data_IF_232714044484
#
_entry.id   IF_232714044484
#
_cell.length_a   1.000
_cell.length_b   1.000
_cell.length_c   1.000
_cell.angle_alpha   90.00
_cell.angle_beta   90.00
_cell.angle_gamma   90.00
#
_symmetry.space_group_name_H-M   'P 1'
#
loop_
_entity.id
_entity.type
_entity.pdbx_description
1 polymer ?
#
# COMPACT_ATOMS: atom_id res chain seq x y z
N UNK A 1 51.05 -21.01 -16.38
CA UNK A 1 51.42 -22.27 -17.25
C UNK A 1 50.24 -22.94 -17.35
N UNK A 2 49.48 -24.03 -17.86
CA UNK A 2 48.60 -24.96 -17.53
C UNK A 2 49.73 -26.35 -17.30
N UNK A 3 49.03 -27.20 -16.39
CA UNK A 3 49.09 -28.67 -16.07
C UNK A 3 48.01 -29.43 -15.57
N UNK A 4 47.76 -30.42 -16.52
CA UNK A 4 46.63 -31.24 -16.46
C UNK A 4 47.52 -32.98 -15.89
N UNK A 5 46.68 -33.92 -15.63
CA UNK A 5 47.11 -34.85 -15.36
C UNK A 5 45.76 -36.11 -15.38
N UNK A 6 45.78 -36.29 -16.15
CA UNK A 6 44.52 -37.15 -15.57
C UNK A 6 45.06 -39.26 -15.93
N UNK A 7 44.04 -40.05 -15.66
CA UNK A 7 43.65 -41.11 -15.68
C UNK A 7 42.64 -41.57 -14.83
N UNK A 8 41.52 -42.59 -15.01
CA UNK A 8 40.91 -43.83 -15.82
C UNK A 8 41.62 -44.98 -15.36
N UNK A 9 40.42 -46.17 -16.02
CA UNK A 9 40.45 -47.76 -16.02
C UNK A 9 39.90 -48.02 -14.67
N UNK A 10 37.97 -48.18 -14.34
CA UNK A 10 37.49 -49.13 -15.39
C UNK A 10 37.73 -50.73 -14.73
N UNK A 11 36.70 -51.77 -14.62
CA UNK A 11 35.86 -52.35 -15.55
C UNK A 11 34.97 -53.79 -15.10
N UNK A 12 33.69 -53.38 -15.93
CA UNK A 12 32.49 -54.68 -15.64
C UNK A 12 32.11 -55.43 -15.10
N UNK A 13 30.58 -56.12 -14.78
CA UNK A 13 29.93 -56.52 -16.21
C UNK A 13 28.78 -57.03 -16.06
N UNK A 14 27.87 -57.20 -16.67
CA UNK A 14 26.67 -57.93 -17.03
C UNK A 14 25.48 -58.32 -16.10
N UNK A 15 24.44 -58.81 -16.39
CA UNK A 15 23.47 -58.88 -17.95
C UNK A 15 22.04 -58.99 -17.40
N UNK A 16 20.93 -59.45 -18.25
CA UNK A 16 20.25 -60.03 -19.91
C UNK A 16 19.41 -58.98 -19.96
N UNK A 17 18.90 -59.88 -21.16
CA UNK A 17 18.26 -59.34 -22.17
C UNK A 17 17.03 -60.45 -23.31
N UNK A 18 15.73 -60.28 -23.23
CA UNK A 18 14.76 -60.94 -24.19
C UNK A 18 13.55 -59.50 -24.63
N UNK A 19 13.45 -59.17 -26.07
CA UNK A 19 13.07 -59.73 -27.33
C UNK A 19 11.55 -60.28 -26.90
N UNK A 20 11.00 -60.14 -28.33
CA UNK A 20 10.61 -59.63 -29.39
C UNK A 20 9.95 -60.33 -30.75
N UNK A 21 9.21 -58.98 -31.43
CA UNK A 21 8.36 -59.41 -32.31
C UNK A 21 6.61 -59.02 -32.25
N UNK A 22 6.04 -58.58 -33.14
CA UNK A 22 6.30 -58.14 -35.34
C UNK A 22 4.61 -59.40 -35.64
N UNK A 23 4.55 -58.73 -36.86
CA UNK A 23 4.48 -58.12 -37.91
C UNK A 23 3.26 -57.56 -39.11
N UNK A 24 3.68 -56.95 -39.67
CA UNK A 24 2.78 -56.66 -41.26
C UNK A 24 1.31 -56.21 -41.22
N UNK A 25 0.94 -54.60 -41.66
CA UNK A 25 1.20 -54.31 -42.96
C UNK A 25 0.00 -54.69 -44.39
N UNK A 26 -1.06 -53.54 -44.58
CA UNK A 26 -1.01 -53.65 -45.96
C UNK A 26 -2.29 -51.97 -46.13
N UNK A 27 -2.70 -51.95 -47.25
CA UNK A 27 -3.42 -50.06 -47.51
C UNK A 27 -4.96 -50.47 -47.74
N UNK A 28 -5.92 -49.40 -47.69
CA UNK A 28 -5.94 -48.53 -48.60
C UNK A 28 -7.48 -48.01 -48.46
N UNK A 29 -7.33 -46.80 -48.76
CA UNK A 29 -8.50 -45.43 -49.73
C UNK A 29 -9.62 -45.30 -49.25
N UNK A 30 -10.28 -44.45 -48.06
CA UNK A 30 -11.25 -43.46 -49.33
C UNK A 30 -12.62 -44.14 -49.22
N UNK A 31 -13.42 -43.74 -48.07
CA UNK A 31 -14.42 -42.40 -48.83
C UNK A 31 -16.02 -41.94 -47.66
N UNK A 32 -16.15 -40.66 -47.42
CA UNK A 32 -17.60 -40.02 -47.09
C UNK A 32 -18.16 -40.67 -46.20
N UNK A 33 -19.25 -39.99 -45.42
CA UNK A 33 -20.09 -39.67 -45.03
C UNK A 33 -21.34 -39.67 -44.14
N UNK A 34 -22.11 -38.68 -43.09
CA UNK A 34 -23.47 -39.04 -42.93
C UNK A 34 -23.31 -40.00 -41.06
N UNK A 35 -23.35 -39.16 -40.05
CA UNK A 35 -24.75 -38.77 -39.64
C UNK A 35 -24.97 -39.91 -39.23
N UNK A 36 -25.68 -40.19 -37.88
CA UNK A 36 -26.68 -40.32 -36.88
C UNK A 36 -26.31 -40.75 -36.01
N UNK A 37 -26.68 -40.09 -34.90
CA UNK A 37 -27.55 -40.12 -33.42
C UNK A 37 -27.11 -41.31 -32.39
N UNK A 38 -26.32 -41.29 -31.55
CA UNK A 38 -26.97 -42.51 -30.52
C UNK A 38 -26.90 -41.41 -29.21
N UNK A 39 -28.45 -41.77 -28.24
CA UNK A 39 -28.65 -41.39 -27.14
C UNK A 39 -27.90 -42.47 -26.08
N UNK A 40 -27.13 -41.86 -24.89
CA UNK A 40 -26.96 -42.50 -23.98
C UNK A 40 -27.20 -41.86 -22.67
N UNK A 41 -27.98 -42.54 -21.66
CA UNK A 41 -28.37 -42.29 -20.46
C UNK A 41 -27.87 -41.56 -19.47
N UNK A 42 -28.82 -40.95 -18.69
CA UNK A 42 -28.51 -40.20 -16.92
C UNK A 42 -27.45 -41.18 -16.69
N UNK A 43 -26.70 -40.82 -15.60
CA UNK A 43 -26.36 -41.34 -14.50
C UNK A 43 -26.32 -39.57 -12.93
N UNK A 44 -27.44 -39.58 -12.32
CA UNK A 44 -27.38 -38.87 -11.22
C UNK A 44 -25.97 -39.10 -10.20
N UNK A 45 -24.91 -38.21 -10.16
CA UNK A 45 -24.69 -37.94 -8.98
C UNK A 45 -24.75 -36.31 -8.36
N UNK A 46 -24.97 -36.53 -7.26
CA UNK A 46 -26.09 -35.26 -6.26
C UNK A 46 -24.53 -34.05 -6.02
N UNK A 47 -23.53 -33.56 -6.82
CA UNK A 47 -23.14 -32.37 -6.88
C UNK A 47 -23.53 -31.31 -5.72
N UNK A 48 -23.03 -30.77 -4.63
CA UNK A 48 -23.73 -30.07 -3.56
C UNK A 48 -23.67 -29.15 -4.01
N UNK A 49 -25.05 -28.64 -3.75
CA UNK A 49 -25.68 -26.98 -4.39
C UNK A 49 -25.53 -25.82 -3.81
N UNK A 50 -24.11 -26.00 -2.56
CA UNK A 50 -23.55 -25.00 -2.42
C UNK A 50 -22.54 -24.49 -3.36
N UNK A 51 -21.91 -25.20 -4.07
CA UNK A 51 -21.21 -24.72 -5.27
C UNK A 51 -22.03 -23.65 -6.43
N UNK A 52 -22.93 -24.37 -6.98
CA UNK A 52 -23.95 -23.52 -7.53
C UNK A 52 -24.20 -22.16 -6.62
N UNK A 53 -24.05 -22.29 -6.03
CA UNK A 53 -24.68 -20.71 -4.91
C UNK A 53 -23.70 -19.54 -5.11
N UNK A 54 -22.19 -19.97 -5.50
CA UNK A 54 -21.32 -18.95 -5.43
C UNK A 54 -20.69 -18.43 -6.95
N UNK A 55 -21.67 -18.69 -8.13
CA UNK A 55 -21.33 -17.98 -9.23
C UNK A 55 -22.90 -16.88 -8.62
N UNK A 56 -23.07 -16.18 -8.18
CA UNK A 56 -24.28 -15.16 -7.69
C UNK A 56 -22.95 -13.95 -8.34
N UNK A 57 -23.11 -13.88 -9.45
CA UNK A 57 -22.90 -12.50 -9.78
C UNK A 57 -21.29 -11.56 -10.04
N UNK A 58 -20.39 -12.57 -10.35
CA UNK A 58 -19.35 -12.03 -11.22
C UNK A 58 -19.82 -11.22 -12.29
N UNK A 59 -19.61 -9.82 -11.89
CA UNK A 59 -19.86 -8.47 -12.84
C UNK A 59 -18.99 -9.09 -13.97
N UNK A 60 -19.37 -9.26 -15.65
CA UNK A 60 -18.06 -9.18 -16.69
C UNK A 60 -17.24 -8.41 -16.83
N UNK A 61 -17.62 -7.23 -16.18
CA UNK A 61 -16.75 -5.72 -16.21
C UNK A 61 -15.17 -6.37 -15.47
N UNK A 62 -15.30 -7.41 -14.32
CA UNK A 62 -14.40 -7.75 -13.52
C UNK A 62 -14.00 -8.83 -13.76
N UNK A 63 -14.29 -9.71 -14.21
CA UNK A 63 -13.65 -11.23 -14.47
C UNK A 63 -12.49 -10.44 -15.44
N UNK A 64 -11.00 -11.39 -14.91
CA UNK A 64 -10.36 -11.17 -15.70
C UNK A 64 -10.21 -11.43 -17.50
N UNK A 65 -9.52 -10.55 -18.27
CA UNK A 65 -9.76 -10.87 -19.87
C UNK A 65 -9.61 -12.11 -19.86
N UNK A 66 -10.16 -12.55 -20.78
CA UNK A 66 -9.70 -14.37 -21.19
C UNK A 66 -8.54 -13.73 -22.16
N UNK A 67 -7.34 -14.70 -21.79
CA UNK A 67 -6.16 -14.47 -21.62
C UNK A 67 -5.97 -14.39 -23.15
N UNK A 68 -5.22 -13.06 -23.22
CA UNK A 68 -5.01 -12.47 -24.77
C UNK A 68 -3.31 -12.38 -24.40
N UNK A 69 -1.96 -13.13 -25.22
CA UNK A 69 -1.15 -13.65 -24.66
C UNK A 69 -0.29 -11.90 -25.22
N UNK A 70 -0.39 -11.39 -25.76
CA UNK A 70 0.04 -9.95 -26.12
C UNK A 70 -0.72 -8.86 -25.24
N UNK A 71 -1.55 -9.02 -23.98
CA UNK A 71 -2.52 -7.62 -23.53
C UNK A 71 -1.50 -6.84 -22.64
N UNK A 72 -0.49 -6.24 -22.89
CA UNK A 72 0.68 -5.65 -22.07
C UNK A 72 -0.09 -5.41 -20.85
N UNK A 73 0.43 -6.05 -19.64
CA UNK A 73 0.06 -6.27 -18.21
C UNK A 73 0.69 -4.22 -17.32
N UNK A 74 0.30 -4.02 -16.63
CA UNK A 74 1.24 -2.75 -16.14
C UNK A 74 2.09 -3.08 -15.18
N UNK A 75 3.34 -2.52 -16.04
CA UNK A 75 4.70 -2.45 -14.91
C UNK A 75 4.59 -2.37 -13.78
N UNK A 76 4.09 -2.87 -13.04
CA UNK A 76 4.22 -2.07 -11.28
C UNK A 76 5.43 -2.48 -11.17
N UNK A 77 5.91 -1.92 -10.13
CA UNK A 77 7.28 -2.02 -9.27
C UNK A 77 7.03 -2.87 -8.32
N UNK A 78 5.89 -3.26 -7.96
CA UNK A 78 5.84 -4.08 -6.79
C UNK A 78 4.35 -4.78 -6.89
N UNK A 79 4.15 -6.28 -6.98
CA UNK A 79 3.00 -6.53 -6.44
C UNK A 79 3.40 -7.60 -5.68
N UNK A 80 2.28 -8.03 -4.85
CA UNK A 80 2.47 -9.22 -4.15
C UNK A 80 0.86 -9.55 -3.12
N UNK A 81 0.79 -10.68 -3.55
CA UNK A 81 -0.21 -11.44 -3.27
C UNK A 81 0.13 -12.32 -1.56
N UNK A 82 -0.55 -12.26 -0.43
CA UNK A 82 -0.08 -12.93 0.60
C UNK A 82 -1.79 -13.50 1.41
N UNK A 83 -1.74 -14.64 1.84
CA UNK A 83 -2.17 -15.82 2.37
C UNK A 83 -1.97 -15.38 4.05
N UNK A 84 -3.05 -14.90 4.96
CA UNK A 84 -2.33 -14.74 6.10
C UNK A 84 -3.32 -16.25 7.21
N UNK A 85 -2.64 -16.78 7.57
CA UNK A 85 -2.57 -18.16 8.68
C UNK A 85 -3.62 -17.35 10.07
N UNK A 86 -4.60 -17.62 10.92
CA UNK A 86 -4.67 -17.45 12.46
C UNK A 86 -4.88 -15.99 12.74
N UNK A 87 -5.30 -15.18 11.82
CA UNK A 87 -5.79 -13.78 11.89
C UNK A 87 -7.24 -13.67 11.22
N UNK A 88 -7.88 -12.36 11.87
CA UNK A 88 -9.72 -12.13 11.13
C UNK A 88 -8.93 -11.23 9.73
N UNK A 89 -7.84 -11.08 9.31
CA UNK A 89 -7.03 -10.83 8.42
C UNK A 89 -6.71 -12.37 7.25
N UNK A 90 -7.79 -13.04 6.01
CA UNK A 90 -7.22 -13.70 5.50
C UNK A 90 -6.42 -13.78 4.26
N UNK A 91 -6.46 -12.84 3.35
CA UNK A 91 -5.65 -12.32 2.31
C UNK A 91 -5.45 -10.65 2.40
N UNK A 92 -3.87 -10.82 1.51
CA UNK A 92 -3.33 -9.51 1.60
C UNK A 92 -3.08 -9.45 -0.01
N UNK A 93 -3.68 -8.20 -0.95
CA UNK A 93 -3.15 -8.04 -2.12
C UNK A 93 -2.37 -6.29 -2.09
N UNK A 94 -1.30 -6.22 -2.78
CA UNK A 94 -0.71 -4.85 -2.70
C UNK A 94 0.08 -4.49 -4.04
N UNK A 95 -0.11 -3.11 -4.31
CA UNK A 95 0.34 -2.83 -5.74
C UNK A 95 1.23 -1.70 -5.33
N UNK A 96 2.10 -1.66 -6.36
CA UNK A 96 3.06 0.15 -6.24
C UNK A 96 3.30 0.20 -7.79
N UNK A 97 2.90 1.59 -8.33
CA UNK A 97 3.18 2.34 -9.25
C UNK A 97 3.89 3.15 -9.26
N UNK A 98 4.63 3.58 -10.03
CA UNK A 98 6.03 4.82 -10.31
C UNK A 98 5.48 5.89 -10.64
N UNK A 99 5.22 6.93 -10.75
CA UNK A 99 5.50 8.21 -11.61
C UNK A 99 6.63 8.53 -11.45
N UNK A 100 7.78 8.47 -10.50
CA UNK A 100 9.00 9.13 -9.77
C UNK A 100 9.94 8.51 -10.52
N UNK A 101 11.17 8.58 -10.38
CA UNK A 101 12.50 7.71 -10.32
C UNK A 101 13.89 8.44 -9.63
N UNK A 102 14.43 7.20 -8.30
CA UNK A 102 12.62 6.10 -7.89
C UNK A 102 11.95 6.54 -7.20
N UNK A 103 11.12 5.59 -7.49
CA UNK A 103 9.67 5.67 -6.22
C UNK A 103 9.78 6.33 -5.33
N UNK A 104 9.31 7.54 -4.53
CA UNK A 104 9.11 7.95 -3.56
C UNK A 104 8.12 7.06 -2.62
N UNK A 105 6.94 6.92 -2.84
CA UNK A 105 5.87 5.54 -2.06
C UNK A 105 6.73 3.82 -1.86
N UNK A 106 6.95 3.79 -0.63
CA UNK A 106 6.53 2.76 -0.41
C UNK A 106 5.57 1.97 0.49
N UNK A 107 5.47 0.46 0.76
CA UNK A 107 4.62 -0.15 1.55
C UNK A 107 5.65 -0.90 2.62
N UNK A 108 4.90 -1.73 3.93
CA UNK A 108 5.49 -2.49 4.46
C UNK A 108 4.17 -3.16 4.98
N UNK A 109 4.90 -4.57 4.91
CA UNK A 109 3.22 -5.71 5.84
C UNK A 109 4.40 -6.70 6.16
N UNK A 110 3.48 -7.02 7.44
CA UNK A 110 4.11 -7.66 8.71
C UNK A 110 3.14 -8.88 9.23
N UNK A 111 3.58 -9.78 9.38
CA UNK A 111 2.56 -10.61 10.22
C UNK A 111 3.40 -11.77 11.51
N UNK A 112 2.78 -11.59 12.69
CA UNK A 112 3.22 -12.16 13.84
C UNK A 112 2.73 -13.58 13.38
N UNK A 113 3.23 -14.86 14.84
CA UNK A 113 2.96 -15.84 14.99
C UNK A 113 1.81 -16.12 15.50
N UNK A 114 1.20 -15.08 16.38
CA UNK A 114 -0.17 -14.46 16.66
C UNK A 114 -1.44 -14.36 15.81
N UNK A 115 -0.65 -13.88 14.99
CA UNK A 115 -1.96 -13.35 13.95
C UNK A 115 -2.10 -12.01 14.00
N UNK A 116 -1.82 -11.44 14.51
CA UNK A 116 -1.30 -9.72 14.29
C UNK A 116 -0.57 -9.50 12.82
N UNK A 117 -1.05 -8.44 12.51
CA UNK A 117 -0.98 -8.14 10.99
C UNK A 117 -0.61 -6.51 11.15
N UNK A 118 0.04 -6.13 10.12
CA UNK A 118 1.02 -4.69 10.43
C UNK A 118 1.04 -4.51 8.53
N UNK A 119 -0.01 -3.59 8.40
CA UNK A 119 0.35 -2.89 6.93
C UNK A 119 0.40 -1.18 7.32
N UNK A 120 1.72 -0.95 6.46
CA UNK A 120 1.68 0.39 6.12
C UNK A 120 1.97 0.83 5.04
N UNK A 121 1.27 2.10 4.33
CA UNK A 121 1.72 2.93 3.20
C UNK A 121 2.47 4.17 3.64
N UNK A 122 3.51 4.66 3.09
CA UNK A 122 4.32 5.66 2.64
C UNK A 122 4.39 6.11 2.07
N UNK A 123 3.83 7.50 1.96
CA UNK A 123 4.59 8.48 0.56
C UNK A 123 5.51 9.17 1.03
N UNK A 124 6.17 9.29 -0.01
CA UNK A 124 7.22 9.98 0.17
C UNK A 124 7.41 11.11 -0.74
N UNK A 125 8.23 12.21 -0.26
CA UNK A 125 8.47 13.56 -0.85
C UNK A 125 9.48 14.44 -0.79
N UNK A 126 10.27 14.66 -1.95
CA UNK A 126 11.52 15.34 -1.97
C UNK A 126 12.48 14.79 -1.47
N UNK A 127 12.26 13.74 -1.52
CA UNK A 127 13.11 12.05 -1.82
C UNK A 127 12.89 10.68 -1.09
N UNK A 128 13.07 10.20 -2.02
CA UNK A 128 12.61 8.18 -1.12
C UNK A 128 13.42 8.26 -0.11
N UNK A 129 13.56 8.65 0.17
CA UNK A 129 14.97 7.97 1.87
C UNK A 129 14.18 8.31 2.91
N UNK A 130 12.79 8.98 3.45
CA UNK A 130 12.15 8.99 4.49
C UNK A 130 10.94 8.35 4.38
N UNK A 131 10.64 7.71 3.11
CA UNK A 131 9.81 6.76 3.46
C UNK A 131 10.27 5.53 3.40
N UNK A 132 11.68 5.20 2.83
CA UNK A 132 12.00 3.94 2.93
C UNK A 132 12.85 3.34 4.57
N UNK A 133 13.00 5.18 4.95
CA UNK A 133 13.33 4.62 6.62
C UNK A 133 12.56 4.27 7.18
N UNK A 134 11.10 5.28 7.36
CA UNK A 134 9.57 4.58 7.84
C UNK A 134 9.54 3.30 7.79
N UNK A 135 9.09 2.50 6.38
CA UNK A 135 8.93 1.14 6.23
C UNK A 135 10.06 0.16 6.68
N UNK A 136 11.25 0.63 7.30
CA UNK A 136 12.23 -0.69 7.95
C UNK A 136 12.49 0.17 9.31
N UNK A 137 11.61 0.77 10.25
CA UNK A 137 11.77 1.10 11.35
C UNK A 137 10.46 1.51 11.85
N UNK A 138 8.87 1.85 11.57
CA UNK A 138 8.23 1.97 11.91
C UNK A 138 7.31 1.07 12.87
N UNK A 139 7.30 -0.35 11.91
CA UNK A 139 6.65 -1.21 12.60
C UNK A 139 7.54 -2.02 13.65
N UNK A 140 8.37 -2.45 13.96
CA UNK A 140 9.54 -2.71 14.42
C UNK A 140 9.22 -1.99 15.90
N UNK A 141 9.26 0.28 15.70
CA UNK A 141 9.15 0.42 17.11
C UNK A 141 7.23 0.40 17.26
N UNK A 142 6.36 0.22 16.58
CA UNK A 142 5.11 -0.07 17.17
C UNK A 142 5.24 -1.70 18.22
N UNK A 143 5.88 -2.53 17.75
CA UNK A 143 6.09 -3.87 18.32
C UNK A 143 6.61 -3.27 19.44
N UNK A 144 7.92 -2.80 19.59
CA UNK A 144 8.57 -2.41 20.82
C UNK A 144 7.65 -1.43 22.10
N UNK A 145 7.13 -0.53 21.24
CA UNK A 145 5.54 0.17 22.32
C UNK A 145 5.12 -0.51 23.01
N UNK A 146 4.43 -1.63 22.23
CA UNK A 146 3.61 -2.61 22.56
C UNK A 146 4.12 -4.12 23.59
N UNK A 147 5.17 -3.63 23.65
CA UNK A 147 6.25 -5.10 24.44
C UNK A 147 6.18 -4.31 25.97
N UNK A 148 6.24 -2.72 25.82
CA UNK A 148 5.83 -2.12 27.00
C UNK A 148 4.47 -1.65 28.18
N UNK A 149 3.52 -2.61 27.10
CA UNK A 149 2.11 -2.47 27.68
C UNK A 149 1.54 -3.45 28.38
N UNK A 150 2.37 -4.61 28.62
CA UNK A 150 2.91 -6.25 29.43
C UNK A 150 3.95 -5.83 30.00
N UNK A 151 3.55 -6.98 31.33
CA UNK A 151 4.98 -7.19 32.14
C UNK A 151 5.52 -8.23 31.35
N UNK A 152 7.13 -7.85 31.60
CA UNK A 152 7.98 -8.59 31.01
C UNK A 152 7.92 -10.10 30.71
N UNK A 153 7.65 -11.09 29.47
CA UNK A 153 7.79 -12.06 29.85
C UNK A 153 6.04 -12.57 29.52
N UNK A 154 5.15 -12.25 29.56
CA UNK A 154 4.02 -12.19 29.81
C UNK A 154 3.42 -11.45 29.04
N UNK A 155 1.80 -11.91 29.06
CA UNK A 155 0.70 -11.25 28.63
C UNK A 155 -0.57 -10.46 29.24
N UNK A 156 0.49 -10.29 31.21
CA UNK A 156 -0.61 -9.44 32.18
C UNK A 156 -0.34 -8.06 31.50
N UNK A 157 -1.06 -7.15 31.25
CA UNK A 157 -1.08 -5.98 31.57
C UNK A 157 0.22 -5.31 32.22
N UNK A 158 0.59 -4.05 32.35
CA UNK A 158 1.67 -3.49 32.95
C UNK A 158 1.33 -3.12 34.57
N UNK A 159 2.16 -3.13 35.39
CA UNK A 159 1.98 -3.17 36.45
C UNK A 159 0.72 -1.52 37.23
N UNK A 160 -0.50 -1.44 37.23
CA UNK A 160 -1.61 -0.72 37.58
C UNK A 160 -2.53 -0.82 36.67
N UNK A 161 -2.52 -1.34 35.47
CA UNK A 161 -4.15 -0.99 34.30
C UNK A 161 -4.75 -1.91 34.76
N UNK A 162 -6.16 -1.94 34.24
CA UNK A 162 -7.31 -2.78 34.13
C UNK A 162 -6.84 -4.08 33.54
N UNK A 163 -8.02 -5.23 33.67
CA UNK A 163 -7.67 -6.58 33.25
C UNK A 163 -7.62 -6.86 31.74
N UNK A 164 -7.73 -5.81 31.03
CA UNK A 164 -7.30 -5.80 29.75
C UNK A 164 -6.50 -4.56 28.90
N UNK A 165 -6.06 -4.62 28.19
CA UNK A 165 -5.13 -3.13 27.74
C UNK A 165 -6.48 -2.58 26.87
N UNK A 166 -6.76 -1.52 27.03
CA UNK A 166 -7.57 -0.52 26.71
C UNK A 166 -6.58 -0.02 25.36
N UNK A 167 -8.20 0.48 23.94
CA UNK A 167 -7.67 0.92 22.73
C UNK A 167 -7.10 2.09 23.02
N UNK A 168 -7.15 2.85 24.08
CA UNK A 168 -6.56 3.74 24.33
C UNK A 168 -4.52 3.72 24.17
N UNK A 169 -4.74 2.50 25.32
CA UNK A 169 -2.80 2.21 25.74
C UNK A 169 -2.91 1.92 24.39
N UNK A 170 -3.10 1.06 23.40
CA UNK A 170 -2.72 0.79 22.09
C UNK A 170 -2.70 1.46 21.27
N UNK A 171 -3.31 3.22 21.13
CA UNK A 171 -3.50 4.27 20.63
C UNK A 171 -2.20 4.62 20.81
N UNK A 172 -1.96 5.26 22.39
CA UNK A 172 -0.91 5.89 22.60
C UNK A 172 0.40 5.68 22.22
N UNK A 173 0.34 3.79 22.53
CA UNK A 173 1.59 3.22 21.86
C UNK A 173 1.90 3.59 20.56
N UNK A 174 1.29 3.26 19.58
CA UNK A 174 1.44 3.75 18.13
C UNK A 174 1.41 5.60 17.80
N UNK A 175 1.03 6.02 18.72
CA UNK A 175 1.48 7.37 18.63
C UNK A 175 2.90 7.74 19.63
N UNK A 176 3.46 7.50 20.54
CA UNK A 176 4.99 6.98 20.61
C UNK A 176 5.76 6.31 19.74
N UNK A 177 5.63 5.27 18.85
CA UNK A 177 6.03 4.55 17.71
C UNK A 177 6.55 5.30 16.90
N UNK A 178 5.14 6.47 16.30
CA UNK A 178 5.78 7.66 15.14
C UNK A 178 6.46 8.24 15.83
N UNK A 179 6.09 9.11 16.98
CA UNK A 179 7.34 9.89 17.51
C UNK A 179 8.29 9.43 17.71
N UNK A 180 9.08 8.71 18.10
CA UNK A 180 10.15 7.29 18.00
C UNK A 180 10.56 7.15 16.90
N UNK A 181 9.96 6.99 15.47
CA UNK A 181 10.67 6.62 14.07
C UNK A 181 11.23 8.39 13.52
N UNK A 182 10.39 9.19 14.04
CA UNK A 182 10.67 10.62 13.36
C UNK A 182 11.60 11.34 14.57
N UNK A 183 12.47 11.28 15.60
CA UNK A 183 12.97 11.64 16.56
C UNK A 183 14.01 10.88 16.39
N UNK A 184 14.50 10.03 15.88
CA UNK A 184 14.65 8.87 16.09
C UNK A 184 15.86 9.02 14.16
N UNK A 185 15.13 9.15 13.27
CA UNK A 185 15.20 9.83 12.07
C UNK A 185 15.64 11.36 12.23
N UNK A 186 15.77 12.38 12.67
CA UNK A 186 16.07 13.74 13.27
C UNK A 186 17.73 13.30 13.74
N UNK A 187 17.70 12.64 14.18
CA UNK A 187 19.18 12.06 15.30
C UNK A 187 20.30 12.09 13.85
N UNK A 188 19.75 10.78 13.02
CA UNK A 188 20.76 10.80 11.81
C UNK A 188 20.88 12.02 10.78
N UNK A 189 19.96 12.73 10.58
CA UNK A 189 20.01 13.48 9.63
C UNK A 189 20.90 14.79 9.74
N UNK A 190 20.59 15.41 11.55
CA UNK A 190 20.68 16.16 12.07
C UNK A 190 22.13 16.85 11.49
N UNK A 191 22.95 16.16 11.55
CA UNK A 191 24.81 16.09 11.39
C UNK A 191 25.00 16.38 9.42
N UNK A 192 24.33 16.04 8.76
CA UNK A 192 23.83 16.39 7.38
C UNK A 192 23.52 18.01 7.06
N UNK A 193 22.94 17.93 7.95
CA UNK A 193 22.00 19.11 7.79
C UNK A 193 23.12 20.73 8.30
N UNK A 194 23.85 20.16 9.04
CA UNK A 194 24.88 21.16 10.20
C UNK A 194 26.24 20.90 8.80
N UNK A 195 26.24 20.32 8.29
CA UNK A 195 27.54 20.14 7.62
C UNK A 195 27.09 20.97 5.93
N UNK A 196 25.65 20.96 5.64
CA UNK A 196 25.37 22.27 4.79
C UNK A 196 24.65 21.04 3.51
N UNK A 197 23.97 20.34 3.95
CA UNK A 197 23.10 18.82 2.85
C UNK A 197 21.80 19.08 3.32
N UNK A 198 21.27 20.50 3.06
CA UNK A 198 19.97 21.37 3.49
C UNK A 198 18.92 20.20 3.01
N UNK A 199 19.03 19.55 1.98
CA UNK A 199 18.34 18.77 0.92
C UNK A 199 17.39 17.75 2.40
N UNK A 200 18.24 17.14 3.48
CA UNK A 200 17.86 16.41 4.76
C UNK A 200 16.66 16.69 5.30
N UNK A 201 16.57 18.12 5.41
CA UNK A 201 15.88 18.78 6.24
C UNK A 201 13.98 19.17 5.87
N UNK A 202 14.22 18.93 3.89
CA UNK A 202 13.13 19.35 2.99
C UNK A 202 12.35 18.07 2.39
N UNK A 203 12.77 16.52 2.87
CA UNK A 203 12.79 15.31 2.62
C UNK A 203 11.76 14.60 3.69
N UNK A 204 10.23 14.65 3.17
CA UNK A 204 9.64 13.77 4.26
C UNK A 204 8.82 12.69 3.65
N UNK A 205 7.45 11.61 4.71
CA UNK A 205 7.14 11.23 4.36
C UNK A 205 5.68 10.87 4.79
N UNK A 206 4.85 10.95 4.21
CA UNK A 206 3.33 10.68 5.05
C UNK A 206 3.37 9.48 5.80
N UNK A 207 2.51 8.96 6.33
CA UNK A 207 2.48 7.30 6.49
C UNK A 207 0.98 7.02 7.33
N UNK A 208 0.10 5.96 7.07
CA UNK A 208 -1.10 5.49 7.43
C UNK A 208 -0.51 4.70 7.95
N UNK A 209 -0.57 3.51 8.70
CA UNK A 209 -0.27 2.19 9.30
C UNK A 209 -1.76 1.41 9.76
N UNK A 210 -2.41 0.43 9.69
CA UNK A 210 -2.85 -0.56 10.23
C UNK A 210 -2.52 -1.33 10.63
N UNK A 211 -3.34 -1.30 12.10
CA UNK A 211 -2.65 -2.74 12.93
C UNK A 211 -4.08 -3.57 13.24
N UNK A 212 -4.22 -5.58 13.02
CA UNK A 212 -5.09 -6.04 12.90
C UNK A 212 -4.73 -6.77 14.33
N UNK A 213 -5.70 -7.70 15.39
CA UNK A 213 -5.39 -7.69 16.48
C UNK A 213 -6.22 -7.99 17.21
N UNK A 214 -6.63 -9.47 17.66
CA UNK A 214 -7.79 -9.54 17.74
C UNK A 214 -9.35 -9.50 17.65
N UNK A 215 -9.44 -9.31 16.42
CA UNK A 215 -10.57 -8.72 15.77
C UNK A 215 -10.75 -7.07 15.51
N UNK A 216 -9.99 -5.87 16.24
CA UNK A 216 -9.92 -4.77 16.42
C UNK A 216 -9.15 -4.40 15.05
N UNK A 217 -9.42 -3.74 14.19
CA UNK A 217 -8.21 -2.94 13.45
C UNK A 217 -8.45 -1.39 13.56
N UNK A 218 -6.63 -0.78 14.08
CA UNK A 218 -6.66 0.16 14.37
C UNK A 218 -5.89 0.96 13.35
N UNK A 219 -6.15 2.43 13.01
CA UNK A 219 -5.86 2.55 11.79
C UNK A 219 -5.31 3.99 12.41
N UNK A 220 -4.08 4.12 11.98
CA UNK A 220 -3.10 5.38 12.78
C UNK A 220 -2.39 6.00 11.09
N UNK A 221 -2.98 7.25 10.97
CA UNK A 221 -2.98 8.00 9.82
C UNK A 221 -2.01 9.56 10.25
N UNK A 222 -0.86 9.70 9.40
CA UNK A 222 -0.51 10.97 9.57
C UNK A 222 0.02 11.52 7.78
N UNK A 223 -0.74 12.31 7.39
CA UNK A 223 -0.88 13.02 6.04
C UNK A 223 -1.87 12.66 5.88
N UNK A 224 -2.20 12.94 4.28
CA UNK A 224 -3.00 12.75 3.35
C UNK A 224 -3.29 11.29 2.88
N UNK A 225 -2.55 10.48 3.23
CA UNK A 225 -3.05 8.95 2.90
C UNK A 225 -3.99 8.32 3.64
N UNK A 226 -5.09 7.88 2.97
CA UNK A 226 -6.20 7.47 3.28
C UNK A 226 -6.42 6.00 3.31
N UNK A 227 -7.36 5.83 4.95
CA UNK A 227 -7.69 4.29 5.12
C UNK A 227 -9.06 4.22 4.46
N UNK A 228 -10.05 3.23 4.00
CA UNK A 228 -11.14 3.42 3.94
C UNK A 228 -11.31 1.43 4.01
N UNK A 229 -12.75 1.30 4.62
CA UNK A 229 -13.20 -0.05 4.93
C UNK A 229 -14.14 -0.12 3.77
N UNK A 230 -13.97 -1.25 3.30
CA UNK A 230 -15.28 -1.82 2.19
C UNK A 230 -16.77 -2.43 3.53
N UNK A 231 -17.61 -2.11 3.80
CA UNK A 231 -18.34 -3.15 5.20
C UNK A 231 -19.64 -3.33 4.28
N UNK A 232 -20.31 -3.97 4.52
CA UNK A 232 -21.75 -4.77 3.77
C UNK A 232 -22.80 -3.77 4.29
N UNK A 233 -23.79 -2.62 3.37
CA UNK A 233 -24.79 -2.07 3.74
C UNK A 233 -26.23 -2.61 4.46
N UNK A 234 -27.22 -1.65 4.87
CA UNK A 234 -28.14 -2.29 5.33
C UNK A 234 -29.13 -2.99 5.05
N UNK A 235 -28.78 -2.67 3.56
CA UNK A 235 -29.69 -3.61 2.55
C UNK A 235 -28.99 -5.54 2.40
N UNK A 236 -27.94 -5.60 2.74
CA UNK A 236 -27.35 -6.78 2.92
C UNK A 236 -26.88 -7.33 1.44
N UNK A 237 -26.47 -6.93 0.82
CA UNK A 237 -26.86 -6.78 -0.59
C UNK A 237 -25.37 -5.49 -1.57
N UNK A 238 -25.26 -4.34 -0.93
CA UNK A 238 -24.24 -3.66 -1.31
C UNK A 238 -22.72 -3.61 -0.22
N UNK A 239 -21.60 -3.29 -0.51
CA UNK A 239 -20.45 -2.83 -0.20
C UNK A 239 -20.94 -1.23 -0.31
N UNK A 240 -20.72 -0.77 1.27
CA UNK A 240 -20.67 0.45 0.97
C UNK A 240 -18.92 0.89 1.70
N UNK A 241 -18.60 1.99 1.17
CA UNK A 241 -17.23 2.70 1.53
C UNK A 241 -17.62 3.76 3.04
N UNK A 242 -16.43 3.23 4.12
CA UNK A 242 -16.77 3.58 5.65
C UNK A 242 -15.11 4.19 5.78
N UNK A 243 -14.22 5.81 5.33
CA UNK A 243 -13.27 5.76 5.71
C UNK A 243 -12.92 5.57 7.54
N UNK A 244 -11.83 5.30 7.41
CA UNK A 244 -11.20 5.29 8.82
C UNK A 244 -9.84 6.37 9.08
N UNK A 245 -9.57 6.59 8.23
CA UNK A 245 -8.71 8.00 8.65
C UNK A 245 -9.23 8.97 7.66
N UNK A 246 -9.07 10.25 8.34
CA UNK A 246 -9.07 11.91 7.51
C UNK A 246 -7.91 11.98 7.09
N UNK A 247 -7.63 12.48 5.96
CA UNK A 247 -6.80 13.58 5.27
C UNK A 247 -6.02 14.37 5.74
N UNK A 248 -4.49 14.34 6.25
CA UNK A 248 -4.41 15.49 6.99
C UNK A 248 -3.28 16.69 6.07
N UNK A 249 -3.71 17.39 5.12
CA UNK A 249 -3.34 18.39 4.41
C UNK A 249 -3.90 19.82 4.37
N UNK A 250 -3.57 20.68 4.18
CA UNK A 250 -3.71 22.29 3.89
C UNK A 250 -4.54 22.30 3.46
N UNK A 251 -5.08 21.95 2.29
CA UNK A 251 -6.83 21.76 1.64
C UNK A 251 -8.01 21.54 3.12
N UNK A 252 -7.33 21.05 3.75
CA UNK A 252 -8.48 20.78 4.78
C UNK A 252 -9.25 22.04 5.81
N UNK A 253 -10.17 22.46 5.36
CA UNK A 253 -10.35 23.12 6.56
C UNK A 253 -10.19 23.25 7.85
N UNK A 254 -10.63 21.95 8.70
CA UNK A 254 -9.83 21.32 9.89
C UNK A 254 -8.65 21.85 10.49
N UNK A 255 -7.29 21.62 9.60
CA UNK A 255 -6.66 21.77 9.55
C UNK A 255 -5.67 23.08 9.08
N UNK A 256 -6.20 23.69 8.63
CA UNK A 256 -6.61 25.13 8.21
C UNK A 256 -6.66 26.19 9.32
N UNK A 257 -8.06 25.96 9.74
CA UNK A 257 -8.36 26.03 11.26
C UNK A 257 -7.65 26.00 12.69
N UNK A 258 -7.07 25.33 12.88
CA UNK A 258 -6.08 24.56 13.86
C UNK A 258 -4.74 25.28 13.43
N UNK A 259 -4.20 25.31 11.97
CA UNK A 259 -3.22 25.92 11.87
C UNK A 259 -2.98 27.34 12.40
N UNK A 260 -4.45 28.16 11.67
CA UNK A 260 -4.72 29.86 12.40
C UNK A 260 -4.65 29.88 13.99
N UNK A 261 -5.20 28.55 14.53
CA UNK A 261 -5.42 28.81 16.28
C UNK A 261 -3.92 28.52 16.21
N UNK A 262 -3.02 27.90 16.21
CA UNK A 262 -1.91 26.97 16.88
C UNK A 262 -0.64 28.40 16.77
N UNK A 263 -0.97 29.63 15.39
CA UNK A 263 0.07 30.78 15.15
C UNK A 263 -0.72 31.66 14.85
N UNK A 264 -1.32 32.35 16.00
CA UNK A 264 -2.04 33.24 15.62
C UNK A 264 -2.20 34.84 15.04
N UNK A 265 -0.67 35.06 15.72
CA UNK A 265 0.50 36.02 15.05
C UNK A 265 0.87 36.23 13.69
N UNK A 266 0.79 34.92 12.76
CA UNK A 266 0.84 34.06 11.78
C UNK A 266 0.05 34.65 10.40
N UNK A 267 0.53 35.27 9.19
CA UNK A 267 -0.53 35.58 8.24
C UNK A 267 -0.39 34.45 7.45
N UNK A 268 0.78 33.87 7.17
CA UNK A 268 0.77 32.71 6.22
C UNK A 268 1.31 31.47 6.24
N UNK A 269 0.74 30.96 7.50
CA UNK A 269 0.42 29.88 8.09
C UNK A 269 0.06 28.63 6.84
N UNK A 270 -0.57 28.99 5.91
CA UNK A 270 -0.57 28.48 4.94
C UNK A 270 -0.62 29.46 3.69
N UNK A 271 -0.73 28.85 2.22
CA UNK A 271 -0.88 29.37 1.18
C UNK A 271 -1.22 28.68 0.23
N UNK A 272 -2.17 29.20 -0.46
CA UNK A 272 -3.47 28.55 -1.47
C UNK A 272 -2.79 29.23 -2.42
N UNK A 273 -2.17 28.56 -3.88
CA UNK A 273 -1.71 28.76 -5.08
C UNK A 273 -2.38 28.76 -6.05
N UNK A 274 -3.25 27.76 -6.27
CA UNK A 274 -4.33 27.20 -6.91
C UNK A 274 -5.71 26.94 -5.83
N UNK A 275 -6.82 27.20 -6.59
CA UNK A 275 -8.16 26.73 -5.78
C UNK A 275 -7.96 25.37 -5.38
N UNK A 276 -7.19 24.31 -6.25
CA UNK A 276 -6.79 23.02 -5.10
C UNK A 276 -5.56 22.67 -4.67
N UNK A 277 -5.01 23.43 -4.27
CA UNK A 277 -3.80 23.78 -3.67
C UNK A 277 -3.29 24.61 -2.91
N UNK A 278 -3.34 24.13 -1.07
CA UNK A 278 -3.02 25.20 -0.34
C UNK A 278 -1.41 24.27 0.06
N UNK A 279 -0.72 24.94 0.66
CA UNK A 279 0.41 24.58 1.29
C UNK A 279 1.29 25.27 2.57
N UNK A 280 1.22 24.12 3.46
CA UNK A 280 1.79 24.90 5.20
C UNK A 280 2.87 25.75 5.13
N UNK A 281 2.98 27.01 5.30
CA UNK A 281 4.19 27.78 4.97
C UNK A 281 4.42 28.13 3.41
N UNK A 282 3.79 27.99 2.35
CA UNK A 282 4.11 27.85 1.09
C UNK A 282 4.87 26.95 0.78
N UNK A 283 4.89 25.64 1.02
CA UNK A 283 6.19 24.89 1.55
C UNK A 283 5.76 23.00 1.23
N UNK A 284 4.67 23.05 1.63
CA UNK A 284 4.17 21.24 1.71
C UNK A 284 3.18 21.47 1.90
N UNK A 285 2.15 20.52 1.33
CA UNK A 285 0.68 19.89 1.02
C UNK A 285 0.31 19.44 2.64
N UNK A 286 0.75 18.05 3.16
CA UNK A 286 0.54 17.65 4.20
C UNK A 286 0.74 18.48 5.51
N UNK A 287 -0.07 18.55 6.11
CA UNK A 287 0.38 18.80 7.73
C UNK A 287 0.69 18.14 8.87
N UNK A 288 0.94 16.73 8.23
CA UNK A 288 1.02 15.66 9.49
C UNK A 288 2.58 14.49 8.53
N UNK A 289 3.46 14.54 8.30
CA UNK A 289 4.77 13.70 8.08
C UNK A 289 5.76 13.69 9.00
N UNK A 290 6.27 12.15 8.73
CA UNK A 290 7.58 11.69 9.22
C UNK A 290 8.95 12.84 8.36
N UNK A 291 10.12 13.51 8.69
CA UNK A 291 11.20 14.16 7.97
C UNK A 291 10.57 15.60 8.74
N UNK A 292 10.64 16.50 6.85
CA UNK A 292 10.80 17.40 6.94
C UNK A 292 10.73 18.76 8.25
N UNK A 293 11.78 18.59 8.54
CA UNK A 293 12.39 18.86 10.04
C UNK A 293 12.35 20.76 9.73
N UNK A 294 12.31 21.11 8.88
CA UNK A 294 12.33 22.37 8.75
C UNK A 294 11.15 23.11 8.58
N UNK A 295 10.00 22.51 8.83
CA UNK A 295 8.75 22.76 9.21
C UNK A 295 8.28 22.52 10.88
N UNK A 296 9.21 21.65 11.23
CA UNK A 296 9.04 21.04 12.97
C UNK A 296 9.74 21.67 14.27
N UNK A 297 11.22 22.51 13.44
CA UNK A 297 12.25 22.30 14.37
C UNK A 297 13.07 24.26 14.05
N UNK A 298 13.17 24.73 14.76
CA UNK A 298 14.04 26.01 14.38
C UNK A 298 15.68 25.75 13.91
N UNK A 299 16.44 24.96 14.26
CA UNK A 299 17.49 24.36 14.46
C UNK A 299 17.63 24.39 12.37
N UNK A 300 16.82 23.90 11.80
CA UNK A 300 16.81 22.77 10.98
C UNK A 300 16.07 24.28 9.54
N UNK A 301 15.62 25.41 10.47
CA UNK A 301 15.68 26.62 9.41
C UNK A 301 16.85 27.22 8.97
N UNK A 302 17.22 27.16 7.31
CA UNK A 302 18.35 27.03 6.82
C UNK A 302 18.74 28.34 6.54
N UNK A 303 20.02 29.47 6.42
CA UNK A 303 19.87 30.23 6.11
C UNK A 303 19.21 31.14 5.07
N UNK A 304 18.97 32.59 5.16
CA UNK A 304 18.34 32.95 3.79
C UNK A 304 18.76 33.12 2.25
N UNK A 305 17.93 32.31 1.61
CA UNK A 305 18.28 31.91 -0.11
C UNK A 305 19.33 33.45 -0.38
N UNK A 306 20.27 33.13 -0.66
CA UNK A 306 21.28 33.85 -1.87
C UNK A 306 21.13 33.80 -3.24
N UNK A 307 20.96 34.91 -4.10
CA UNK A 307 20.43 34.62 -5.38
C UNK A 307 19.42 33.54 -5.73
N UNK A 308 18.85 33.02 -4.72
CA UNK A 308 17.89 32.34 -4.74
C UNK A 308 18.30 30.39 -4.80
N UNK A 309 19.87 30.30 -4.27
CA UNK A 309 20.20 28.78 -3.50
C UNK A 309 19.19 28.51 -2.48
N UNK A 310 18.99 27.10 -2.34
CA UNK A 310 18.38 26.52 -1.41
C UNK A 310 19.05 24.88 -1.11
N UNK A 311 20.68 24.62 -1.95
CA UNK A 311 21.39 23.73 -1.04
C UNK A 311 21.41 23.84 -0.01
N UNK A 312 21.42 25.00 0.77
CA UNK A 312 21.22 24.67 2.51
C UNK A 312 20.24 24.78 3.23
N UNK A 313 19.11 23.93 2.68
CA UNK A 313 17.73 23.45 2.79
C UNK A 313 16.70 24.62 2.59
N UNK A 314 15.52 24.79 3.23
CA UNK A 314 14.56 25.67 3.37
C UNK A 314 15.00 26.53 4.15
N UNK A 315 14.63 28.13 3.95
CA UNK A 315 14.94 29.33 4.92
C UNK A 315 13.18 29.80 4.99
N UNK A 316 12.70 30.07 6.45
CA UNK A 316 11.28 31.21 6.60
C UNK A 316 11.79 31.68 7.22
N UNK A 317 11.15 33.08 6.85
CA UNK A 317 11.65 34.49 7.23
C UNK A 317 10.81 34.31 8.56
N UNK A 318 11.02 35.10 9.15
CA UNK A 318 10.09 35.29 10.57
C UNK A 318 8.70 36.32 9.82
N UNK A 319 7.74 36.15 11.07
CA UNK A 319 7.63 35.41 12.11
C UNK A 319 7.43 33.86 11.57
N UNK A 320 8.24 32.70 12.25
CA UNK A 320 8.63 31.63 12.05
C UNK A 320 8.59 30.92 13.62
N UNK A 321 7.32 30.37 13.91
CA UNK A 321 7.02 29.40 15.19
C UNK A 321 6.63 28.00 14.89
N UNK A 322 7.64 27.46 14.49
CA UNK A 322 7.46 25.78 14.44
C UNK A 322 7.38 25.15 15.61
N UNK A 323 6.34 23.82 15.71
CA UNK A 323 6.36 23.43 14.59
C UNK A 323 4.85 23.50 13.97
N UNK A 324 5.06 23.60 12.90
CA UNK A 324 3.47 23.57 11.97
C UNK A 324 3.04 22.49 11.22
N UNK A 325 3.98 20.99 11.63
CA UNK A 325 3.40 20.15 11.11
C UNK A 325 3.59 18.82 12.30
N UNK A 326 3.53 18.09 12.52
CA UNK A 326 3.81 16.30 13.59
C UNK A 326 3.93 15.31 12.48
N UNK A 327 4.78 13.97 13.15
CA UNK A 327 4.75 12.85 12.79
C UNK A 327 3.75 12.21 13.53
N UNK A 328 3.32 12.89 14.40
CA UNK A 328 1.96 12.17 15.24
C UNK A 328 0.59 11.80 14.41
N UNK A 329 -0.12 10.74 14.52
CA UNK A 329 -0.68 10.08 14.24
C UNK A 329 -2.08 10.66 14.30
N UNK A 330 -3.04 10.68 13.80
CA UNK A 330 -4.92 10.52 14.43
C UNK A 330 -5.13 8.99 14.27
N UNK A 331 -5.66 8.37 15.62
CA UNK A 331 -6.00 7.00 15.35
C UNK A 331 -7.24 6.63 15.41
N UNK A 332 -7.99 5.99 14.73
CA UNK A 332 -9.28 4.96 14.68
C UNK A 332 -8.99 3.78 15.09
N UNK A 333 -9.97 3.55 15.97
CA UNK A 333 -10.01 1.88 16.61
C UNK A 333 -11.83 1.63 15.57
N UNK A 334 -11.43 0.42 15.52
CA UNK A 334 -12.73 -0.23 14.39
C UNK A 334 -13.12 -1.42 15.36
N UNK A 335 -14.23 -2.15 15.84
CA UNK A 335 -13.67 -3.61 15.96
C UNK A 335 -14.66 -4.34 14.93
N UNK A 336 -14.32 -4.89 14.23
CA UNK A 336 -14.45 -6.00 13.02
C UNK A 336 -15.70 -6.73 13.40
N UNK A 337 -16.57 -6.88 12.47
CA UNK A 337 -17.82 -7.57 12.88
C UNK A 337 -17.45 -8.76 11.22
N UNK A 338 -19.05 -9.33 10.98
CA UNK A 338 -19.21 -10.13 10.08
C UNK A 338 -19.56 -9.26 8.43
N UNK A 339 -20.01 -7.92 8.71
CA UNK A 339 -19.95 -7.41 7.47
C UNK A 339 -19.00 -6.32 7.00
N UNK A 340 -17.75 -6.34 7.92
CA UNK A 340 -16.63 -5.74 7.36
C UNK A 340 -16.11 -6.78 6.81
N UNK A 341 -15.70 -6.37 5.12
CA UNK A 341 -15.21 -7.81 4.05
C UNK A 341 -13.51 -6.78 3.56
N UNK A 342 -12.97 -5.44 3.33
CA UNK A 342 -11.90 -5.75 3.63
C UNK A 342 -11.02 -3.88 4.04
N UNK A 343 -10.40 -3.42 4.62
CA UNK A 343 -9.34 -2.71 4.48
C UNK A 343 -9.01 -1.87 3.12
N UNK A 344 -9.17 -0.72 2.30
CA UNK A 344 -8.09 -0.19 1.33
C UNK A 344 -7.51 0.68 2.27
N UNK A 345 -5.79 0.60 2.13
CA UNK A 345 -5.38 1.77 2.20
C UNK A 345 -4.52 2.08 1.15
N UNK A 346 -3.87 3.37 0.70
CA UNK A 346 -3.72 3.82 -0.33
C UNK A 346 -2.55 5.37 -0.22
N UNK A 347 -1.54 5.51 -1.01
CA UNK A 347 -1.27 6.94 -1.15
C UNK A 347 -2.14 8.16 -2.18
N UNK A 348 -1.70 8.79 -1.90
CA UNK A 348 -2.48 10.36 -2.61
C UNK A 348 -3.08 10.25 -4.44
N UNK A 349 -2.03 9.46 -4.56
CA UNK A 349 -2.10 8.67 -5.91
C UNK A 349 -3.31 7.83 -6.61
N UNK A 350 -3.29 7.02 -4.83
CA UNK A 350 -4.99 6.66 -5.31
C UNK A 350 -6.04 7.15 -5.32
N UNK A 351 -6.56 8.33 -4.18
CA UNK A 351 -7.40 8.97 -3.80
C UNK A 351 -7.43 10.66 -4.43
N UNK A 352 -6.80 10.88 -4.99
CA UNK A 352 -6.55 11.75 -5.98
C UNK A 352 -7.69 11.54 -7.16
N UNK A 353 -7.55 10.21 -7.92
CA UNK A 353 -8.58 9.87 -9.12
C UNK A 353 -9.25 9.06 -8.50
N UNK A 354 -9.74 8.15 -7.10
CA UNK A 354 -10.83 7.78 -6.83
C UNK A 354 -11.41 7.95 -5.64
N UNK A 355 -12.84 7.88 -5.81
CA UNK A 355 -13.63 8.09 -4.38
C UNK A 355 -13.60 7.40 -3.89
N UNK A 356 -14.14 7.43 -2.62
CA UNK A 356 -13.97 6.28 -1.18
C UNK A 356 -14.99 4.86 -1.85
N UNK A 357 -15.93 5.18 -2.61
CA UNK A 357 -16.91 4.26 -3.03
C UNK A 357 -16.09 3.61 -4.36
N UNK A 358 -15.79 4.13 -5.69
CA UNK A 358 -15.16 3.68 -6.90
C UNK A 358 -13.96 2.47 -6.59
N UNK A 359 -13.21 2.89 -5.26
CA UNK A 359 -12.42 1.81 -4.72
C UNK A 359 -13.01 0.66 -4.29
N UNK A 360 -13.91 1.04 -3.54
CA UNK A 360 -14.63 0.00 -2.94
C UNK A 360 -15.86 -1.03 -3.96
N UNK A 361 -16.12 -0.40 -4.94
CA UNK A 361 -16.75 -0.93 -5.84
C UNK A 361 -15.54 -1.97 -6.71
N UNK A 362 -14.12 -1.40 -6.70
CA UNK A 362 -13.61 -2.09 -7.70
C UNK A 362 -12.69 -3.42 -6.92
N UNK A 363 -12.55 -3.48 -5.30
CA UNK A 363 -11.88 -4.26 -4.98
C UNK A 363 -13.36 -5.49 -4.68
N UNK A 364 -14.47 -4.39 -4.34
CA UNK A 364 -15.66 -5.97 -4.07
C UNK A 364 -15.94 -6.57 -5.38
N UNK A 365 -15.80 -5.49 -6.25
CA UNK A 365 -15.98 -6.81 -7.98
C UNK A 365 -15.08 -7.81 -7.98
N UNK A 366 -14.01 -7.68 -7.77
CA UNK A 366 -12.84 -8.27 -8.01
C UNK A 366 -12.58 -9.79 -7.15
N UNK A 367 -13.13 -9.36 -5.73
CA UNK A 367 -13.13 -10.40 -4.86
C UNK A 367 -14.45 -11.51 -4.82
N UNK A 368 -15.93 -11.12 -4.91
CA UNK A 368 -16.95 -11.49 -5.56
C UNK A 368 -16.31 -12.82 -6.56
N UNK A 369 -15.80 -12.14 -7.71
CA UNK A 369 -15.25 -13.21 -8.94
C UNK A 369 -14.18 -13.92 -7.86
N UNK A 370 -13.71 -14.06 -7.24
CA UNK A 370 -12.74 -14.61 -6.48
C UNK A 370 -11.04 -13.64 -6.47
N UNK A 371 -10.64 -13.07 -7.36
CA UNK A 371 -9.59 -12.00 -7.69
C UNK A 371 -9.02 -11.27 -6.89
N UNK A 372 -8.74 -12.00 -5.83
CA UNK A 372 -8.52 -11.25 -4.70
C UNK A 372 -7.18 -10.43 -4.65
N UNK A 373 -6.45 -11.67 -5.84
CA UNK A 373 -4.91 -10.94 -5.74
C UNK A 373 -4.77 -9.75 -6.74
N UNK A 374 -5.81 -9.94 -8.05
CA UNK A 374 -5.60 -8.87 -8.94
C UNK A 374 -6.22 -7.46 -8.06
N UNK A 375 -6.60 -7.07 -6.66
CA UNK A 375 -7.60 -6.37 -6.42
C UNK A 375 -6.85 -5.19 -6.17
N UNK A 376 -5.52 -5.34 -5.65
CA UNK A 376 -4.35 -3.43 -5.72
C UNK A 376 -4.01 -3.11 -6.92
N UNK A 377 -3.96 -4.16 -7.99
CA UNK A 377 -3.71 -4.02 -9.47
C UNK A 377 -4.94 -3.07 -10.27
N UNK A 378 -5.94 -3.99 -9.91
CA UNK A 378 -7.04 -2.98 -10.73
C UNK A 378 -7.81 -1.58 -10.20
N UNK A 379 -6.78 -1.38 -8.54
CA UNK A 379 -7.31 -0.26 -8.02
C UNK A 379 -6.30 0.81 -9.19
N UNK A 380 -4.93 0.24 -9.23
CA UNK A 380 -3.77 1.12 -9.65
C UNK A 380 -3.89 1.38 -11.22
N UNK A 381 -4.73 0.23 -11.84
CA UNK A 381 -4.85 0.23 -13.38
C UNK A 381 -5.92 1.70 -13.68
N UNK A 382 -6.97 1.63 -12.48
CA UNK A 382 -8.13 2.41 -12.84
C UNK A 382 -7.61 4.02 -12.50
N UNK A 383 -6.68 4.07 -11.63
CA UNK A 383 -6.00 5.56 -11.91
C UNK A 383 -5.38 5.66 -12.92
N UNK A 384 -4.26 4.98 -13.02
CA UNK A 384 -3.87 5.26 -14.60
C UNK A 384 -4.74 5.54 -16.23
N UNK A 385 -5.59 4.93 -15.80
CA UNK A 385 -6.86 5.26 -16.62
C UNK A 385 -7.62 6.56 -16.84
N UNK A 386 -7.91 6.73 -15.37
CA UNK A 386 -8.23 8.04 -15.51
C UNK A 386 -7.42 9.36 -15.85
N UNK A 387 -6.01 9.09 -15.25
CA UNK A 387 -4.99 10.16 -14.99
C UNK A 387 -4.67 10.68 -17.20
N UNK A 388 -4.85 9.07 -17.72
CA UNK A 388 -5.36 9.07 -19.48
C UNK A 388 -5.68 9.86 -19.92
N UNK A 389 -7.24 9.84 -19.38
CA UNK A 389 -8.74 10.62 -19.64
C UNK A 389 -8.48 11.98 -19.23
N UNK A 390 -8.03 12.39 -17.70
CA UNK A 390 -7.70 13.97 -17.94
C UNK A 390 -6.70 14.73 -18.15
N UNK A 391 -5.98 13.77 -19.44
CA UNK A 391 -4.80 14.37 -19.91
C UNK A 391 -5.25 14.72 -21.55
N UNK A 392 -6.27 13.90 -21.88
CA UNK A 392 -6.98 13.48 -22.79
C UNK A 392 -6.04 12.55 -24.31
N UNK A 393 -4.98 12.13 -23.57
CA UNK A 393 -4.07 11.29 -23.83
C UNK A 393 -4.36 9.43 -23.89
N UNK A 394 -3.66 8.74 -24.59
CA UNK A 394 -3.59 7.23 -24.97
C UNK A 394 -3.22 6.65 -23.50
N UNK A 395 -4.34 5.73 -22.81
CA UNK A 395 -3.61 4.75 -22.38
C UNK A 395 -2.31 4.11 -22.00
N UNK A 396 -2.21 3.34 -23.62
CA UNK A 396 -0.40 3.20 -23.98
C UNK A 396 0.01 4.23 -24.09
N UNK A 397 -0.16 5.67 -24.53
CA UNK A 397 0.82 6.95 -24.39
C UNK A 397 1.25 7.39 -22.89
N UNK A 398 0.43 6.96 -22.03
CA UNK A 398 0.67 7.25 -20.50
C UNK A 398 1.40 6.29 -20.28
N UNK A 399 1.66 5.33 -20.03
CA UNK A 399 2.34 3.95 -19.59
C UNK A 399 4.01 4.03 -20.62
N UNK A 400 3.78 4.69 -21.62
CA UNK A 400 4.74 4.83 -22.55
C UNK A 400 5.87 5.87 -21.76
N UNK A 401 5.24 7.06 -21.08
CA UNK A 401 6.16 7.93 -20.13
C UNK A 401 7.10 7.72 -19.39
N UNK A 402 8.27 7.95 -19.93
CA UNK A 402 9.26 7.58 -18.32
C UNK A 402 9.27 8.08 -17.44
N UNK A 403 9.14 7.51 -15.97
CA UNK A 403 8.59 7.95 -14.44
C UNK A 403 10.11 10.06 -14.27
N UNK A 404 9.30 10.34 -13.83
CA UNK A 404 10.19 11.61 -13.85
C UNK A 404 9.10 12.61 -14.06
N UNK A 405 9.93 14.03 -14.39
CA UNK A 405 8.81 15.09 -14.47
C UNK A 405 7.42 14.85 -15.38
N UNK A 406 7.80 14.65 -16.45
CA UNK A 406 6.44 14.50 -17.75
C UNK A 406 5.59 13.36 -17.68
N UNK A 407 6.08 12.35 -16.34
CA UNK A 407 4.76 11.30 -15.88
C UNK A 407 4.43 11.62 -14.75
N UNK A 408 4.92 12.37 -13.58
CA UNK A 408 4.94 12.76 -11.95
C UNK A 408 3.54 13.75 -12.67
N UNK A 409 3.54 14.67 -13.68
CA UNK A 409 2.60 15.44 -14.34
C UNK A 409 1.02 14.85 -14.04
N UNK A 410 1.05 14.15 -14.32
CA UNK A 410 -0.31 12.89 -14.87
C UNK A 410 -0.74 12.34 -13.81
N UNK A 411 0.27 11.30 -13.34
CA UNK A 411 -0.62 11.24 -11.69
C UNK A 411 0.70 10.83 -11.00
N UNK A 412 0.32 10.68 -9.67
CA UNK A 412 1.49 10.65 -8.67
C UNK A 412 2.12 9.02 -8.51
N UNK A 413 3.30 9.03 -7.94
CA UNK A 413 3.51 7.42 -7.34
C UNK A 413 1.90 6.92 -6.94
N UNK A 414 1.80 5.80 -7.44
CA UNK A 414 -0.03 4.67 -6.43
C UNK A 414 0.91 3.40 -5.96
N UNK A 415 0.43 3.71 -4.64
CA UNK A 415 0.59 2.74 -3.72
C UNK A 415 -0.57 2.30 -2.59
N UNK A 416 -0.79 0.82 -2.86
CA UNK A 416 -2.49 0.19 -2.47
C UNK A 416 -1.90 -1.38 -1.86
N UNK A 417 -2.99 -0.86 -0.77
CA UNK A 417 -2.30 -2.56 0.18
C UNK A 417 -3.92 -2.69 0.65
N UNK A 418 -4.70 -3.55 0.59
CA UNK A 418 -5.81 -4.25 0.22
C UNK A 418 -6.11 -5.92 1.18
N UNK A 419 -6.44 -5.25 2.88
CA UNK A 419 -6.45 -6.39 3.65
C UNK A 419 -8.18 -7.42 3.66
N UNK A 420 -8.27 -8.34 3.40
CA UNK A 420 -9.32 -8.43 3.21
C UNK A 420 -9.78 -9.99 4.57
N UNK A 421 -10.94 -9.56 5.00
CA UNK A 421 -11.44 -10.23 6.35
C UNK A 421 -12.40 -11.42 6.08
N UNK A 422 -12.16 -12.28 6.94
CA UNK A 422 -12.91 -13.85 7.09
C UNK A 422 -14.02 -13.50 7.71
#
# INVERSE_FOLDING_TARGET
>A
MRRFTARNVALLARTQSHKFQGSSMRQALILSGLSLSVLVFANDELTDGRAARLEAQCDARYAPPAVDDGAFSVPLEREEFVSVAKSRVSRISSASYKANFPIEDKYAVETTDSGDVFAAVLDGHGGWQVSEYAKKTLIGNVQKEFSYLHKPGTNEPAEGDKPAVANASVAAAIQRAFGRTDRDLMAEVASAFKLGFGAVARCGSCGCLAYVHEGTVYVANAGDIRAVLGKLGEDAATIVAKPLSNDQNAMVKFEQEKLVKEHPDEANVFTCRHPDSCYVKGALQPTRAFGDFSLKYSEFNGPPYTNGDRTAGRHFSAPFTPPYITAIPEITSHQLDSSDKFLIIGSDGLWDHLSNEEAVDIVNGHASCGNHDLAGRALVERVLQKAAKRYEMGYQELLSLPPGVNRRRRHDDTTVVVLFFD
#
